data_IF_147023358837
#
_entry.id   IF_147023358837
#
_cell.length_a   1.000
_cell.length_b   1.000
_cell.length_c   1.000
_cell.angle_alpha   90.00
_cell.angle_beta   90.00
_cell.angle_gamma   90.00
#
_symmetry.space_group_name_H-M   'P 1'
#
loop_
_entity.id
_entity.type
_entity.pdbx_description
1 polymer ?
#
# COMPACT_ATOMS: atom_id res chain seq x y z
N UNK A 1 15.17 -41.86 -40.41
CA UNK A 1 15.75 -40.64 -40.75
C UNK A 1 14.27 -39.68 -40.84
N UNK A 2 13.07 -39.92 -40.74
CA UNK A 2 12.01 -38.94 -40.62
C UNK A 2 11.89 -38.78 -39.00
N UNK A 3 11.55 -39.33 -38.05
CA UNK A 3 11.49 -39.35 -36.94
C UNK A 3 12.17 -38.18 -35.54
N UNK A 4 13.84 -38.24 -36.85
CA UNK A 4 14.75 -37.67 -35.74
C UNK A 4 14.70 -36.42 -36.56
N UNK A 5 13.92 -36.33 -37.49
CA UNK A 5 13.35 -34.24 -37.55
C UNK A 5 12.44 -33.96 -37.17
N UNK A 6 11.25 -34.39 -37.26
CA UNK A 6 10.21 -34.34 -36.03
C UNK A 6 10.51 -33.79 -34.90
N UNK A 7 11.21 -34.26 -34.13
CA UNK A 7 11.88 -34.00 -32.84
C UNK A 7 12.54 -32.87 -32.73
N UNK A 8 13.17 -32.50 -33.97
CA UNK A 8 14.23 -31.38 -34.04
C UNK A 8 13.33 -29.71 -34.05
N UNK A 9 11.54 -30.31 -34.70
CA UNK A 9 10.97 -29.04 -35.03
C UNK A 9 10.29 -28.75 -33.50
N UNK A 10 9.74 -29.77 -32.51
CA UNK A 10 9.42 -29.47 -31.16
C UNK A 10 10.50 -28.98 -30.38
N UNK A 11 11.67 -28.90 -30.74
CA UNK A 11 12.87 -28.27 -29.80
C UNK A 11 12.51 -26.67 -30.14
N UNK A 12 12.61 -26.45 -31.31
CA UNK A 12 12.41 -24.87 -31.67
C UNK A 12 11.43 -24.15 -31.75
N UNK A 13 10.44 -24.79 -31.28
CA UNK A 13 8.73 -24.10 -30.77
C UNK A 13 8.64 -23.85 -29.48
N UNK A 14 9.28 -24.25 -28.22
CA UNK A 14 9.25 -24.31 -27.25
C UNK A 14 10.40 -22.89 -26.79
N UNK A 15 11.07 -22.18 -27.48
CA UNK A 15 11.56 -21.04 -26.75
C UNK A 15 11.35 -19.74 -26.60
N UNK A 16 9.58 -20.08 -27.59
CA UNK A 16 8.36 -18.52 -27.30
C UNK A 16 8.30 -18.52 -25.48
N UNK A 17 8.63 -19.20 -25.06
CA UNK A 17 7.84 -18.99 -23.84
C UNK A 17 8.51 -17.79 -23.16
N UNK A 18 7.60 -16.82 -22.87
CA UNK A 18 7.48 -15.53 -21.70
C UNK A 18 8.60 -14.96 -21.77
N UNK A 19 8.61 -14.03 -22.69
CA UNK A 19 8.75 -12.50 -22.43
C UNK A 19 7.16 -12.08 -21.65
N UNK A 20 7.13 -12.24 -20.15
CA UNK A 20 6.21 -11.68 -19.28
C UNK A 20 6.76 -9.95 -19.13
N UNK A 21 6.32 -8.95 -20.25
CA UNK A 21 6.19 -7.81 -20.53
C UNK A 21 5.71 -7.53 -18.87
N UNK A 22 7.09 -7.17 -18.06
CA UNK A 22 6.71 -6.13 -16.79
C UNK A 22 5.98 -5.12 -16.86
N UNK A 23 5.23 -4.75 -17.51
CA UNK A 23 4.65 -3.41 -17.31
C UNK A 23 4.11 -2.69 -16.33
N UNK A 24 4.90 -2.97 -15.65
CA UNK A 24 5.16 -1.70 -13.91
C UNK A 24 5.96 -1.14 -13.84
N UNK A 25 5.33 0.23 -13.67
CA UNK A 25 6.80 1.51 -13.16
C UNK A 25 6.49 1.37 -11.90
N UNK A 26 8.11 1.12 -11.82
CA UNK A 26 8.30 1.22 -10.36
C UNK A 26 8.28 2.66 -9.68
N UNK A 27 8.12 2.85 -8.21
CA UNK A 27 7.45 3.46 -7.55
C UNK A 27 8.70 5.21 -7.73
N UNK A 28 8.19 6.41 -7.92
CA UNK A 28 8.65 7.60 -8.28
C UNK A 28 9.24 8.04 -6.33
N UNK A 29 8.24 7.76 -5.34
CA UNK A 29 8.15 8.43 -4.29
C UNK A 29 8.24 7.14 -3.42
N UNK A 30 7.71 6.28 -3.26
CA UNK A 30 7.47 5.10 -2.63
C UNK A 30 7.94 4.13 -3.49
N UNK A 31 9.58 3.57 -3.00
CA UNK A 31 10.36 3.12 -3.70
C UNK A 31 10.23 1.73 -4.11
N UNK A 32 9.73 1.01 -2.93
CA UNK A 32 10.13 -0.35 -2.88
C UNK A 32 8.80 -1.31 -2.76
N UNK A 33 7.34 -0.27 -2.80
CA UNK A 33 5.70 -0.62 -2.71
C UNK A 33 5.65 0.06 -4.23
N UNK A 34 4.25 -0.44 -4.08
CA UNK A 34 2.95 0.37 -4.90
C UNK A 34 3.28 0.70 -6.62
N UNK A 35 3.71 -0.47 -6.93
CA UNK A 35 4.23 -0.29 -8.71
C UNK A 35 3.08 0.02 -9.04
N UNK A 36 2.64 0.92 -10.41
CA UNK A 36 1.91 1.10 -10.64
C UNK A 36 1.97 0.61 -12.31
N UNK A 37 1.02 0.95 -13.44
CA UNK A 37 0.61 0.77 -14.72
C UNK A 37 0.92 2.02 -15.06
N UNK A 38 1.63 2.36 -16.53
CA UNK A 38 1.21 3.43 -17.72
C UNK A 38 -0.61 3.13 -18.02
N UNK A 39 -1.12 4.24 -17.83
CA UNK A 39 -2.41 4.31 -18.42
C UNK A 39 -2.18 5.35 -19.47
N UNK A 40 -2.65 5.10 -20.87
CA UNK A 40 -2.30 5.91 -21.71
C UNK A 40 -3.63 6.55 -22.32
N UNK A 41 -3.64 7.75 -22.87
CA UNK A 41 -4.46 8.65 -22.86
C UNK A 41 -6.03 8.33 -22.17
N UNK A 42 -5.57 8.74 -20.58
CA UNK A 42 -7.03 8.68 -19.65
C UNK A 42 -8.00 9.60 -20.06
N UNK A 43 -9.26 9.26 -20.44
CA UNK A 43 -10.49 10.18 -20.52
C UNK A 43 -10.67 11.17 -19.29
N UNK A 44 -10.59 10.62 -18.25
CA UNK A 44 -11.15 11.32 -17.01
C UNK A 44 -9.52 11.62 -16.61
N UNK A 45 -8.58 12.93 -17.18
CA UNK A 45 -7.76 13.64 -16.74
C UNK A 45 -7.43 13.56 -15.33
N UNK A 46 -6.12 13.46 -14.69
CA UNK A 46 -5.96 14.00 -13.66
C UNK A 46 -5.20 15.43 -13.26
N UNK A 47 -5.92 16.25 -12.37
CA UNK A 47 -5.83 17.47 -12.72
C UNK A 47 -4.64 17.79 -11.53
N UNK A 48 -3.63 17.94 -12.17
CA UNK A 48 -2.00 18.25 -11.85
C UNK A 48 -1.87 19.34 -10.80
N UNK A 49 -2.67 20.28 -11.48
CA UNK A 49 -2.32 21.66 -10.92
C UNK A 49 -3.41 21.63 -9.11
N UNK A 50 -4.14 20.74 -8.95
CA UNK A 50 -4.60 20.25 -7.76
C UNK A 50 -3.60 20.40 -6.35
N UNK A 51 -4.42 20.67 -5.35
CA UNK A 51 -3.23 19.90 -4.23
C UNK A 51 -5.00 18.07 -3.88
N UNK A 52 -3.93 17.62 -3.65
CA UNK A 52 -5.42 16.11 -3.36
C UNK A 52 -4.83 15.90 -2.07
N UNK A 53 -5.83 15.25 -1.20
CA UNK A 53 -6.28 15.05 -0.09
C UNK A 53 -6.82 14.49 0.24
N UNK A 54 -6.57 12.86 0.85
CA UNK A 54 -7.16 11.86 0.28
C UNK A 54 -6.57 10.81 1.84
N UNK A 55 -7.98 10.09 2.64
CA UNK A 55 -7.97 9.54 4.03
C UNK A 55 -8.16 8.45 3.24
N UNK A 56 -7.82 7.48 3.74
CA UNK A 56 -7.88 5.57 3.18
C UNK A 56 -8.78 5.28 4.22
N UNK A 57 -9.93 4.12 4.52
CA UNK A 57 -10.37 3.27 5.26
C UNK A 57 -9.83 1.92 5.19
N UNK A 58 -8.72 1.52 6.08
CA UNK A 58 -8.31 0.28 6.00
C UNK A 58 -8.67 -0.53 7.58
N UNK A 59 -9.64 -1.95 6.73
CA UNK A 59 -10.31 -2.28 8.06
C UNK A 59 -10.08 -4.28 8.06
N UNK A 60 -9.40 -4.13 6.62
CA UNK A 60 -8.79 -5.96 6.31
C UNK A 60 -7.63 -5.57 6.22
N UNK A 61 -6.94 -7.42 6.27
CA UNK A 61 -5.87 -7.91 6.64
C UNK A 61 -6.00 -8.70 5.28
N UNK A 62 -4.46 -9.05 5.24
CA UNK A 62 -4.59 -10.63 4.59
C UNK A 62 -4.32 -11.60 5.55
N UNK A 63 -5.42 -12.98 5.38
CA UNK A 63 -5.18 -14.46 6.10
C UNK A 63 -3.62 -14.30 6.58
N UNK A 64 -2.72 -14.91 5.21
CA UNK A 64 -1.10 -15.01 5.28
C UNK A 64 -0.78 -13.75 6.00
N UNK A 65 -0.06 -14.42 7.28
CA UNK A 65 0.82 -12.78 8.14
C UNK A 65 2.12 -12.57 7.66
N UNK A 66 2.37 -13.85 6.74
CA UNK A 66 3.95 -13.15 6.08
C UNK A 66 3.36 -12.19 4.50
N UNK A 67 2.47 -11.89 4.45
CA UNK A 67 2.20 -11.05 3.17
C UNK A 67 1.22 -9.33 3.97
N UNK A 68 2.24 -8.78 2.65
CA UNK A 68 1.94 -7.14 2.92
C UNK A 68 0.64 -6.59 2.77
N UNK A 69 -0.11 -6.16 3.65
CA UNK A 69 -1.25 -5.62 3.46
C UNK A 69 -1.27 -5.00 2.20
N UNK A 70 -1.99 -5.34 1.22
CA UNK A 70 -2.70 -4.38 -0.09
C UNK A 70 -3.01 -3.16 -0.31
N UNK A 71 -4.37 -3.08 1.17
CA UNK A 71 -4.66 -1.96 1.14
C UNK A 71 -3.81 -0.47 1.74
N UNK A 72 -2.98 -0.98 2.58
CA UNK A 72 -1.68 0.16 2.77
C UNK A 72 -1.22 0.30 1.34
N UNK A 73 -0.89 -0.81 0.66
CA UNK A 73 -0.26 -0.30 -0.70
C UNK A 73 -0.98 0.40 -1.27
N UNK A 74 -2.17 0.47 -0.83
CA UNK A 74 -3.06 1.58 -2.01
C UNK A 74 -2.43 3.10 -1.46
N UNK A 75 -1.99 3.61 -0.70
CA UNK A 75 -1.38 4.69 -0.62
C UNK A 75 -0.18 4.91 -1.25
N UNK A 76 0.81 4.12 -1.23
CA UNK A 76 2.06 3.99 -1.87
C UNK A 76 1.50 4.35 -3.71
N UNK A 77 0.75 3.50 -4.01
CA UNK A 77 0.31 3.62 -5.58
C UNK A 77 -0.55 4.53 -5.98
N UNK A 78 -0.95 5.09 -5.16
CA UNK A 78 -1.64 6.67 -4.80
C UNK A 78 -0.51 8.06 -5.10
N UNK A 79 0.40 7.77 -4.33
CA UNK A 79 1.47 8.61 -4.57
C UNK A 79 2.33 8.55 -5.21
N UNK A 80 2.63 7.56 -5.79
CA UNK A 80 3.79 7.20 -7.50
C UNK A 80 2.60 7.12 -8.59
N UNK A 81 1.51 6.91 -8.77
CA UNK A 81 0.98 7.03 -10.26
C UNK A 81 0.64 8.17 -10.01
N UNK A 82 0.49 9.53 -9.02
CA UNK A 82 0.26 10.84 -9.20
C UNK A 82 1.59 11.60 -9.49
N UNK A 83 2.92 11.05 -8.98
CA UNK A 83 4.10 11.40 -9.33
C UNK A 83 4.15 11.10 -10.52
N UNK A 84 4.10 10.24 -10.74
CA UNK A 84 4.37 9.40 -12.53
C UNK A 84 3.13 10.72 -13.76
N UNK A 85 2.03 10.83 -13.16
CA UNK A 85 1.30 12.03 -13.76
C UNK A 85 2.00 13.67 -14.00
N UNK A 86 2.88 13.80 -13.22
CA UNK A 86 3.61 14.53 -13.05
C UNK A 86 3.50 15.80 -11.62
N UNK A 87 2.66 15.13 -10.82
CA UNK A 87 2.58 15.99 -9.45
C UNK A 87 3.70 16.04 -8.49
N UNK A 88 3.77 16.91 -7.58
CA UNK A 88 4.91 17.15 -6.68
C UNK A 88 4.49 16.37 -5.42
N UNK A 89 5.33 15.64 -4.52
CA UNK A 89 4.96 15.16 -3.36
C UNK A 89 4.49 16.31 -2.49
N UNK A 90 4.32 17.65 -2.58
CA UNK A 90 4.04 18.91 -2.18
C UNK A 90 2.65 19.14 -1.76
N UNK A 91 2.04 18.15 -3.38
CA UNK A 91 0.46 18.62 -3.48
C UNK A 91 -0.22 17.20 -2.80
N UNK A 92 -0.03 16.11 -2.81
CA UNK A 92 -0.26 15.10 -2.29
C UNK A 92 -0.19 15.43 -0.49
N UNK A 93 -1.28 15.27 -0.37
CA UNK A 93 -1.35 14.77 1.45
C UNK A 93 -2.03 13.41 1.42
N UNK A 94 -1.65 12.59 2.09
CA UNK A 94 -2.51 11.31 2.19
C UNK A 94 -2.48 10.78 3.79
N UNK A 95 -3.77 10.49 4.01
CA UNK A 95 -3.60 9.34 5.23
C UNK A 95 -4.12 8.29 5.18
N UNK A 96 -3.95 7.39 6.06
CA UNK A 96 -4.79 6.16 6.23
C UNK A 96 -5.25 6.05 7.66
N UNK A 97 -6.53 5.45 7.84
CA UNK A 97 -7.23 4.86 8.97
C UNK A 97 -7.08 3.60 8.98
N UNK A 98 -6.21 2.98 10.25
CA UNK A 98 -6.42 1.50 10.36
C UNK A 98 -7.09 1.17 11.90
N UNK A 99 -7.79 0.20 11.20
CA UNK A 99 -9.03 -0.69 12.15
C UNK A 99 -9.22 -1.77 11.87
N UNK A 100 -9.93 -2.59 12.35
CA UNK A 100 -10.99 -3.73 12.85
C UNK A 100 -10.26 -4.96 12.51
N UNK A 101 -9.62 -5.53 10.94
CA UNK A 101 -9.06 -6.71 10.94
C UNK A 101 -7.49 -6.33 10.59
N UNK A 102 -7.28 -5.07 9.99
CA UNK A 102 -5.84 -4.47 10.11
C UNK A 102 -4.89 -3.91 11.07
N UNK A 103 -5.61 -4.06 12.64
CA UNK A 103 -4.85 -3.69 13.42
C UNK A 103 -3.31 -4.32 13.69
N UNK A 104 -3.26 -5.98 13.00
CA UNK A 104 -1.89 -6.22 13.56
C UNK A 104 -0.89 -5.81 12.31
N UNK A 105 -1.27 -5.27 11.34
CA UNK A 105 -0.59 -4.66 10.78
C UNK A 105 0.34 -3.11 11.11
N UNK A 106 -0.17 -2.68 12.21
CA UNK A 106 0.56 -1.62 12.66
C UNK A 106 1.83 -2.65 13.70
N UNK A 107 1.68 -3.25 14.22
CA UNK A 107 3.13 -3.33 15.14
C UNK A 107 4.11 -3.53 14.37
N UNK A 108 5.02 -3.49 15.97
CA UNK A 108 6.52 -3.70 16.01
C UNK A 108 7.36 -5.18 14.94
N UNK A 109 8.39 -5.25 14.99
CA UNK A 109 8.46 -5.97 14.23
C UNK A 109 8.71 -7.23 15.42
N UNK A 110 9.02 -6.86 16.83
CA UNK A 110 9.32 -7.64 17.34
C UNK A 110 7.70 -8.42 18.23
N UNK A 111 6.53 -7.20 18.41
CA UNK A 111 5.18 -7.97 18.60
C UNK A 111 4.63 -8.70 17.61
N UNK A 112 5.16 -8.56 16.32
CA UNK A 112 4.18 -9.07 15.17
C UNK A 112 5.34 -10.50 15.12
N UNK A 113 6.23 -10.49 15.69
CA UNK A 113 7.26 -11.69 15.68
C UNK A 113 6.87 -12.57 16.67
N UNK A 114 6.35 -12.19 17.94
CA UNK A 114 5.95 -12.91 19.14
C UNK A 114 4.52 -13.68 19.28
N UNK A 115 3.95 -13.14 18.15
CA UNK A 115 2.54 -13.06 17.74
C UNK A 115 2.23 -14.32 16.73
N UNK A 116 3.27 -14.29 15.28
CA UNK A 116 2.86 -15.02 14.19
C UNK A 116 4.28 -15.79 13.89
N UNK A 117 5.32 -15.48 14.46
CA UNK A 117 6.95 -15.97 14.20
C UNK A 117 7.43 -15.31 12.99
N UNK A 118 6.86 -13.98 12.57
CA UNK A 118 7.62 -13.70 11.16
C UNK A 118 7.63 -12.24 11.86
N UNK A 119 8.63 -11.26 10.62
CA UNK A 119 8.57 -9.69 11.41
C UNK A 119 6.96 -9.47 10.66
N UNK A 120 6.85 -8.23 11.28
CA UNK A 120 5.30 -7.67 10.34
C UNK A 120 6.11 -7.42 8.88
N UNK A 121 5.59 -7.85 7.88
CA UNK A 121 5.66 -7.38 6.42
C UNK A 121 5.23 -6.34 6.28
N UNK A 122 4.97 -4.77 7.08
CA UNK A 122 4.64 -3.55 6.59
C UNK A 122 5.58 -2.92 7.23
N UNK A 123 6.46 -3.48 8.01
CA UNK A 123 7.30 -2.42 8.59
C UNK A 123 8.33 -1.59 7.46
N UNK A 124 8.94 -1.56 6.53
CA UNK A 124 9.11 -0.78 5.73
C UNK A 124 8.25 0.18 4.75
N UNK A 125 7.17 -0.81 4.28
CA UNK A 125 6.27 0.41 3.97
C UNK A 125 5.74 1.63 4.24
N UNK A 126 4.96 1.12 5.79
CA UNK A 126 5.01 2.19 6.87
C UNK A 126 6.00 3.29 6.87
N UNK A 127 7.19 2.94 7.65
CA UNK A 127 8.40 3.77 7.17
C UNK A 127 8.94 4.21 6.04
N UNK A 128 8.42 4.16 5.00
CA UNK A 128 8.68 4.89 3.36
C UNK A 128 6.96 5.91 3.33
N UNK A 129 6.58 5.55 3.68
CA UNK A 129 4.75 6.10 3.67
C UNK A 129 5.15 7.29 5.04
N UNK A 130 5.19 7.04 5.82
CA UNK A 130 5.80 8.30 7.05
C UNK A 130 6.82 9.35 6.39
N UNK A 131 7.46 8.81 6.17
CA UNK A 131 9.11 9.53 5.49
C UNK A 131 8.60 10.47 4.14
N UNK A 132 7.39 9.89 3.36
CA UNK A 132 6.55 10.68 2.51
C UNK A 132 5.70 11.72 2.78
N UNK A 133 5.20 11.74 4.33
CA UNK A 133 4.94 12.73 4.93
C UNK A 133 2.99 11.92 5.17
N UNK A 134 3.10 10.80 4.76
CA UNK A 134 1.62 9.88 4.88
C UNK A 134 1.43 9.75 6.56
N UNK A 135 -0.18 10.18 6.85
CA UNK A 135 -0.17 9.97 8.32
C UNK A 135 -0.74 8.47 8.31
N UNK A 136 -0.59 7.72 9.14
CA UNK A 136 -0.67 6.23 9.43
C UNK A 136 -1.19 6.55 10.80
N UNK A 137 -2.89 6.08 10.87
CA UNK A 137 -3.75 6.10 12.08
C UNK A 137 -4.47 4.92 12.53
N UNK A 138 -4.18 4.61 13.59
CA UNK A 138 -4.81 3.50 14.52
C UNK A 138 -5.76 4.15 15.21
N UNK A 139 -7.12 3.44 15.04
CA UNK A 139 -8.38 3.71 15.81
C UNK A 139 -8.03 3.18 17.04
N UNK A 140 -8.27 3.74 18.10
CA UNK A 140 -8.11 3.59 19.67
C UNK A 140 -9.02 2.73 20.23
N UNK A 141 -10.06 2.66 19.89
CA UNK A 141 -11.05 1.89 20.10
C UNK A 141 -10.63 0.15 20.04
N UNK A 142 -9.80 0.34 18.67
CA UNK A 142 -9.36 -1.16 18.46
C UNK A 142 -8.36 -1.53 18.72
N UNK A 143 -7.36 -0.70 19.20
CA UNK A 143 -6.49 -1.03 19.79
C UNK A 143 -6.46 -1.17 21.28
N UNK A 144 -7.34 -1.06 21.89
CA UNK A 144 -8.09 -1.09 22.92
C UNK A 144 -8.58 -2.88 23.65
N UNK A 145 -9.59 -2.77 22.50
CA UNK A 145 -10.54 -4.17 21.75
C UNK A 145 -8.99 -5.34 21.94
N UNK A 146 -8.29 -4.34 21.17
CA UNK A 146 -6.95 -5.84 21.04
C UNK A 146 -5.76 -6.06 21.90
N UNK A 147 -6.49 -5.02 22.82
CA UNK A 147 -4.67 -5.23 23.94
C UNK A 147 -3.81 -4.43 23.61
N UNK A 148 -3.54 -3.75 22.35
CA UNK A 148 -2.26 -2.77 21.97
C UNK A 148 -2.21 -1.57 22.58
N UNK A 149 -1.08 -1.50 22.92
CA UNK A 149 -0.38 -0.41 23.63
C UNK A 149 0.45 0.77 22.75
N UNK A 150 0.44 1.56 22.64
CA UNK A 150 1.87 2.46 22.20
C UNK A 150 3.18 2.00 21.65
N UNK A 151 3.64 1.27 23.00
CA UNK A 151 5.10 1.03 23.15
C UNK A 151 4.81 -0.60 21.74
N UNK A 152 3.90 -1.09 21.64
CA UNK A 152 4.08 -2.38 20.84
C UNK A 152 3.20 -2.15 19.43
N UNK A 153 2.65 -0.39 18.79
CA UNK A 153 2.61 0.07 17.42
C UNK A 153 3.78 0.41 17.27
N UNK A 154 4.02 0.48 16.07
CA UNK A 154 5.10 0.77 14.83
C UNK A 154 5.41 2.01 15.62
N UNK A 155 5.89 3.07 15.81
CA UNK A 155 6.75 4.41 16.29
C UNK A 155 5.98 5.22 14.77
N UNK A 156 6.40 5.47 13.73
CA UNK A 156 5.68 5.97 12.74
C UNK A 156 3.75 5.67 12.99
N UNK A 157 3.41 5.24 13.91
CA UNK A 157 1.55 4.98 13.54
C UNK A 157 1.23 6.28 14.67
N UNK A 158 -0.16 7.00 14.47
CA UNK A 158 -0.67 7.65 15.39
C UNK A 158 -1.62 6.96 15.85
N UNK A 159 -2.31 7.93 16.84
CA UNK A 159 -3.64 7.17 17.76
C UNK A 159 -4.58 8.40 17.35
N UNK A 160 -5.65 7.74 17.01
CA UNK A 160 -6.97 8.42 17.25
C UNK A 160 -7.70 7.77 18.12
N UNK A 161 -8.95 9.08 18.55
CA UNK A 161 -9.81 7.80 19.63
C UNK A 161 -10.51 7.16 18.92
N UNK A 162 -10.81 7.12 17.97
CA UNK A 162 -11.69 5.93 16.80
C UNK A 162 -11.21 6.62 15.58
N UNK A 163 -11.22 5.57 14.28
CA UNK A 163 -11.74 5.43 13.29
C UNK A 163 -12.54 6.53 12.59
N UNK A 164 -13.49 6.67 13.56
CA UNK A 164 -14.74 7.27 12.59
C UNK A 164 -13.97 8.76 13.33
N UNK A 165 -13.44 8.56 14.05
CA UNK A 165 -13.03 10.44 14.44
C UNK A 165 -11.90 10.71 12.99
N UNK A 166 -11.12 10.00 13.43
CA UNK A 166 -9.65 10.22 12.49
C UNK A 166 -10.62 10.73 11.15
N UNK A 167 -11.69 9.82 10.36
CA UNK A 167 -12.30 10.06 9.14
C UNK A 167 -12.71 11.71 9.46
N UNK A 168 -13.59 11.82 10.12
CA UNK A 168 -14.24 13.03 10.25
C UNK A 168 -13.28 14.35 10.23
N UNK A 169 -12.32 14.39 11.76
CA UNK A 169 -11.27 15.49 11.53
C UNK A 169 -10.70 15.41 10.17
N UNK A 170 -9.92 14.74 9.47
CA UNK A 170 -9.70 14.50 8.35
C UNK A 170 -10.48 15.28 7.33
N UNK A 171 -11.59 14.20 6.99
CA UNK A 171 -12.42 15.38 5.59
C UNK A 171 -12.98 16.85 6.31
N UNK A 172 -13.09 16.67 7.37
CA UNK A 172 -13.86 18.37 8.01
C UNK A 172 -12.08 19.43 7.35
N UNK A 173 -10.91 18.92 6.82
CA UNK A 173 -9.48 19.38 6.94
C UNK A 173 -9.35 19.38 5.38
N UNK A 174 -10.94 18.84 4.65
CA UNK A 174 -11.05 18.60 3.03
C UNK A 174 -10.22 17.76 2.40
N UNK A 175 -9.91 16.79 3.45
CA UNK A 175 -9.69 15.22 2.93
C UNK A 175 -10.66 14.73 2.33
N UNK A 176 -10.62 13.54 1.20
CA UNK A 176 -11.75 12.69 0.57
C UNK A 176 -11.09 11.63 1.39
N UNK A 177 -12.47 10.89 1.37
CA UNK A 177 -12.85 9.74 1.99
C UNK A 177 -12.74 8.51 0.44
N UNK A 178 -11.87 7.37 0.53
CA UNK A 178 -12.01 6.60 -0.06
C UNK A 178 -11.43 5.17 1.01
N UNK A 179 -12.58 4.24 0.35
CA UNK A 179 -12.45 2.88 0.65
C UNK A 179 -12.75 2.07 -0.55
N UNK A 180 -12.25 0.72 -0.34
CA UNK A 180 -12.16 -0.19 -1.60
C UNK A 180 -12.40 -1.59 -0.73
#
# INVERSE_FOLDING_TARGET
>A
MKKKTLLLYLIISSTFLLMAQNNRVEGKIIKDFGETFNVENPEVATDTNATLKVIFDVSKSPEDTSKINSYIVTAARFLNMHADAGMDISQLKVALTIHGGAWKDILTDDEYFKKYGTKNPNTQLIKQLNDAGVDIILCGQTANFRNVSRLEANPDVKFALSAMTALLQYQNNGYQFIKF
#
